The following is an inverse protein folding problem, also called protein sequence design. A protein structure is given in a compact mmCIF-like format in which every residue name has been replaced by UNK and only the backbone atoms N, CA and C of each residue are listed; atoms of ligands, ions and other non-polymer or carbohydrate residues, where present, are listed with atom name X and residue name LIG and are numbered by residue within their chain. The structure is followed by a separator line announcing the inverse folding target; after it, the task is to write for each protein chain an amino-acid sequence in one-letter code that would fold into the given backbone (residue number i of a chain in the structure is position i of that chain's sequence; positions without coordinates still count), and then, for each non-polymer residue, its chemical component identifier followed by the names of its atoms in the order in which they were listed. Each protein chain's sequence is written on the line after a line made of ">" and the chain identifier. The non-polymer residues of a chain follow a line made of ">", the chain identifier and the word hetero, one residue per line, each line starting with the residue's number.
data_IF_093703555657
#
_entry.id   IF_093703555657
#
_cell.length_a   1.000
_cell.length_b   1.000
_cell.length_c   1.000
_cell.angle_alpha   90.00
_cell.angle_beta   90.00
_cell.angle_gamma   90.00
#
_symmetry.space_group_name_H-M   'P 1'
#
loop_
_entity.id
_entity.type
_entity.pdbx_description
1 polymer ?
#
# COMPACT_ATOMS: atom_id res chain seq x y z
N UNK A 1 -35.11 -18.03 -34.84
CA UNK A 1 -35.96 -18.89 -33.43
C UNK A 1 -35.11 -19.91 -32.96
N UNK A 2 -35.11 -19.84 -31.36
CA UNK A 2 -34.83 -20.79 -30.58
C UNK A 2 -34.37 -20.64 -28.98
N UNK A 3 -35.31 -19.72 -28.48
CA UNK A 3 -35.40 -20.48 -27.39
C UNK A 3 -34.66 -20.56 -26.07
N UNK A 4 -34.43 -19.30 -25.29
CA UNK A 4 -34.29 -18.97 -23.88
C UNK A 4 -34.16 -20.11 -23.02
N UNK A 5 -33.72 -20.55 -22.32
CA UNK A 5 -34.02 -21.09 -20.83
C UNK A 5 -33.57 -20.02 -19.72
N UNK A 6 -34.01 -19.18 -19.18
CA UNK A 6 -33.87 -18.67 -18.03
C UNK A 6 -33.96 -19.54 -16.65
N UNK A 7 -32.92 -19.95 -15.88
CA UNK A 7 -32.99 -20.72 -14.86
C UNK A 7 -33.19 -19.33 -13.45
N UNK A 8 -34.21 -19.50 -13.14
CA UNK A 8 -34.53 -18.68 -11.86
C UNK A 8 -34.21 -19.31 -10.48
N UNK A 9 -33.42 -18.81 -9.77
CA UNK A 9 -32.83 -19.45 -8.56
C UNK A 9 -33.55 -18.67 -7.57
N UNK A 10 -34.52 -19.04 -7.05
CA UNK A 10 -35.30 -18.55 -5.17
C UNK A 10 -34.17 -19.03 -4.91
N UNK A 11 -33.69 -17.92 -4.00
CA UNK A 11 -32.89 -18.19 -2.29
C UNK A 11 -34.13 -17.84 -1.36
N UNK A 12 -34.36 -18.30 -0.40
CA UNK A 12 -35.22 -18.13 0.48
C UNK A 12 -34.91 -17.33 1.59
N UNK A 13 -34.74 -16.63 2.02
CA UNK A 13 -34.48 -16.17 3.35
C UNK A 13 -35.06 -16.68 4.46
N UNK A 14 -34.47 -17.56 5.18
CA UNK A 14 -34.84 -17.59 7.14
C UNK A 14 -35.08 -16.17 7.63
N UNK A 15 -35.75 -15.55 8.23
CA UNK A 15 -36.42 -14.46 9.27
C UNK A 15 -35.36 -15.17 10.84
N UNK A 16 -34.64 -15.16 11.29
CA UNK A 16 -34.44 -15.18 12.73
C UNK A 16 -35.15 -13.90 13.47
N UNK A 17 -36.16 -13.99 14.21
CA UNK A 17 -36.85 -13.30 14.87
C UNK A 17 -36.56 -13.33 16.42
N UNK A 18 -36.10 -12.87 16.93
CA UNK A 18 -36.05 -12.00 18.85
C UNK A 18 -35.58 -13.40 19.36
N UNK A 19 -35.12 -12.70 20.62
CA UNK A 19 -34.86 -12.98 22.41
C UNK A 19 -34.02 -12.28 23.01
N UNK A 20 -34.69 -11.56 23.25
CA UNK A 20 -34.39 -10.46 24.48
C UNK A 20 -34.46 -11.09 25.75
N UNK A 21 -32.98 -10.66 26.33
CA UNK A 21 -32.69 -11.11 27.58
C UNK A 21 -31.98 -10.56 28.78
N UNK A 22 -32.34 -9.34 29.56
CA UNK A 22 -31.76 -8.69 29.67
C UNK A 22 -31.40 -9.26 31.18
N UNK A 23 -29.95 -9.15 31.59
CA UNK A 23 -29.48 -9.80 32.75
C UNK A 23 -28.28 -8.54 33.87
N UNK A 24 -28.27 -8.13 34.34
CA UNK A 24 -27.77 -7.63 35.05
C UNK A 24 -26.68 -8.23 36.10
N UNK A 25 -25.51 -8.07 35.81
CA UNK A 25 -24.29 -8.13 36.69
C UNK A 25 -23.21 -7.14 36.97
N UNK A 26 -22.91 -6.66 38.00
CA UNK A 26 -22.51 -5.58 38.53
C UNK A 26 -20.95 -5.70 38.29
N UNK A 27 -20.31 -4.23 38.14
CA UNK A 27 -19.44 -3.72 38.66
C UNK A 27 -18.24 -3.99 39.12
N UNK A 28 -17.07 -4.83 38.54
CA UNK A 28 -15.66 -4.33 39.20
C UNK A 28 -14.94 -3.10 38.84
N UNK A 29 -14.69 -2.30 39.04
CA UNK A 29 -13.72 -1.12 38.94
C UNK A 29 -12.26 -1.10 38.83
N UNK A 30 -11.66 -1.21 37.68
CA UNK A 30 -10.28 -0.68 37.61
C UNK A 30 -9.93 0.26 36.95
N UNK A 31 -9.49 1.11 37.98
CA UNK A 31 -9.19 2.47 37.64
C UNK A 31 -8.19 2.59 36.31
N UNK A 32 -8.27 3.33 34.95
CA UNK A 32 -6.99 3.68 34.72
C UNK A 32 -6.67 4.67 35.17
N UNK A 33 -5.39 4.82 36.06
CA UNK A 33 -5.00 6.11 36.46
C UNK A 33 -5.15 7.08 35.41
N UNK A 34 -5.40 8.39 35.67
CA UNK A 34 -5.43 9.14 35.31
C UNK A 34 -4.03 10.43 35.66
N UNK A 35 -3.00 10.55 35.00
CA UNK A 35 -2.03 11.02 34.94
C UNK A 35 -2.44 12.81 34.59
N UNK A 36 -2.72 13.49 35.01
CA UNK A 36 -2.63 15.06 34.56
C UNK A 36 -1.68 15.85 33.89
N UNK A 37 -1.54 15.73 32.69
CA UNK A 37 -0.92 16.48 31.55
C UNK A 37 -1.31 17.74 31.69
N UNK A 38 -0.44 18.64 32.34
CA UNK A 38 -0.42 20.27 32.32
C UNK A 38 0.71 20.26 31.19
N UNK A 39 0.43 20.55 30.14
CA UNK A 39 2.21 21.56 29.59
C UNK A 39 1.04 21.14 27.67
N UNK A 40 1.11 22.69 27.04
CA UNK A 40 1.06 22.35 25.69
C UNK A 40 2.35 21.73 24.94
N UNK A 41 2.07 20.83 24.58
CA UNK A 41 2.92 19.62 23.92
C UNK A 41 2.73 20.54 22.29
N UNK A 42 3.69 21.06 21.60
CA UNK A 42 4.03 21.85 20.49
C UNK A 42 4.23 20.32 19.38
N UNK A 43 3.37 20.76 18.07
CA UNK A 43 3.51 19.17 17.76
C UNK A 43 5.05 18.22 16.84
N UNK A 44 5.39 17.66 17.86
CA UNK A 44 6.79 16.79 17.72
C UNK A 44 6.16 15.90 16.31
N UNK A 45 6.95 15.90 15.14
CA UNK A 45 6.98 14.85 14.57
C UNK A 45 7.20 13.03 14.81
N UNK A 46 6.23 12.10 14.13
CA UNK A 46 6.61 10.84 14.25
C UNK A 46 8.15 10.81 13.55
N UNK A 47 9.14 10.72 13.73
CA UNK A 47 10.21 10.36 13.19
C UNK A 47 10.31 8.85 13.85
N UNK A 48 9.61 7.84 12.67
CA UNK A 48 10.07 6.44 13.22
C UNK A 48 11.65 6.40 13.63
N UNK A 49 11.83 5.83 14.44
CA UNK A 49 12.78 5.24 15.13
C UNK A 49 13.33 4.45 15.37
N UNK A 50 12.37 3.33 15.44
CA UNK A 50 12.27 1.73 15.68
C UNK A 50 13.03 1.55 14.75
N UNK A 51 14.22 0.18 14.61
CA UNK A 51 15.45 -0.04 13.98
C UNK A 51 14.45 -0.93 13.26
N UNK A 52 13.66 -1.57 13.44
CA UNK A 52 12.76 -2.66 12.67
C UNK A 52 12.06 -2.37 11.60
N UNK A 53 11.89 -0.84 11.29
CA UNK A 53 11.47 -0.17 10.28
C UNK A 53 12.75 -0.29 9.28
N UNK A 54 12.10 -0.98 7.82
CA UNK A 54 12.99 -0.90 6.94
C UNK A 54 13.01 0.05 6.12
N UNK A 55 12.41 1.55 6.60
CA UNK A 55 12.47 2.67 6.02
C UNK A 55 12.60 3.87 7.05
N UNK A 56 13.13 4.95 6.53
CA UNK A 56 12.91 6.42 7.02
C UNK A 56 11.99 7.34 6.00
N UNK A 57 11.25 8.24 6.93
CA UNK A 57 9.93 9.43 6.13
C UNK A 57 10.19 10.29 7.52
N UNK A 58 9.59 11.58 6.82
CA UNK A 58 8.92 12.51 7.33
C UNK A 58 7.55 12.52 6.65
N UNK A 59 6.36 13.32 7.35
CA UNK A 59 5.33 13.77 6.86
C UNK A 59 5.01 15.06 7.15
N UNK A 60 6.07 15.74 7.42
CA UNK A 60 5.97 17.23 8.38
C UNK A 60 6.27 17.97 7.47
N UNK A 61 4.96 19.45 7.43
CA UNK A 61 4.45 19.88 6.61
C UNK A 61 3.24 18.95 5.82
N UNK A 62 2.70 18.13 5.92
CA UNK A 62 1.19 17.68 5.00
C UNK A 62 0.80 17.14 6.36
N UNK A 63 -0.61 17.15 6.21
CA UNK A 63 -1.79 16.53 6.83
C UNK A 63 -2.22 15.15 6.50
N UNK A 64 -1.05 14.25 7.48
CA UNK A 64 -1.34 13.08 6.31
C UNK A 64 -1.81 11.69 7.92
N UNK A 65 -1.94 10.81 7.63
CA UNK A 65 -1.95 9.22 8.30
C UNK A 65 -1.31 8.76 8.09
N UNK A 66 -0.79 7.85 8.63
CA UNK A 66 0.50 6.38 7.78
C UNK A 66 -0.03 5.57 8.85
N UNK A 67 -0.27 4.25 7.67
CA UNK A 67 -0.88 3.05 7.87
C UNK A 67 -0.11 1.74 7.45
N UNK A 68 0.22 0.71 7.93
CA UNK A 68 1.29 -0.33 7.73
C UNK A 68 0.57 -1.60 7.49
N UNK A 69 0.79 -2.33 6.57
CA UNK A 69 0.40 -3.89 7.04
C UNK A 69 1.45 -4.48 5.83
N UNK A 70 1.39 -5.85 5.69
CA UNK A 70 1.96 -7.12 5.43
C UNK A 70 0.83 -7.73 4.01
N UNK A 71 1.38 -8.35 2.88
CA UNK A 71 0.72 -9.45 2.16
C UNK A 71 1.42 -9.63 1.20
N UNK A 72 1.25 -11.36 0.90
CA UNK A 72 2.05 -11.76 0.27
C UNK A 72 2.58 -11.16 -1.27
N UNK A 73 3.33 -11.87 -1.37
CA UNK A 73 4.24 -11.81 -3.01
C UNK A 73 2.99 -11.82 -3.86
N UNK A 74 2.78 -11.15 -4.77
CA UNK A 74 1.65 -11.55 -5.70
C UNK A 74 1.56 -12.30 -7.22
N UNK A 75 3.02 -11.26 -7.86
CA UNK A 75 3.35 -11.42 -8.88
C UNK A 75 3.45 -12.43 -9.84
N UNK A 76 2.90 -13.14 -11.07
CA UNK A 76 3.07 -13.97 -11.56
C UNK A 76 3.89 -14.03 -12.75
N UNK A 77 5.33 -14.75 -13.38
CA UNK A 77 5.49 -15.31 -14.34
C UNK A 77 5.13 -14.30 -15.73
N UNK A 78 3.52 -14.92 -15.94
CA UNK A 78 3.09 -13.82 -16.52
C UNK A 78 3.05 -12.62 -16.81
N UNK A 79 2.15 -12.13 -15.37
CA UNK A 79 2.26 -10.65 -15.35
C UNK A 79 4.11 -10.20 -15.33
N UNK A 80 4.84 -10.45 -15.02
CA UNK A 80 6.00 -9.67 -15.16
C UNK A 80 6.47 -9.85 -16.86
N UNK A 81 6.07 -10.96 -17.21
CA UNK A 81 6.75 -10.60 -18.67
C UNK A 81 5.90 -10.18 -19.57
N UNK A 82 4.99 -9.46 -19.29
CA UNK A 82 3.96 -8.60 -19.92
C UNK A 82 4.47 -7.17 -20.03
N UNK A 83 4.59 -6.65 -18.40
CA UNK A 83 4.84 -6.04 -17.62
C UNK A 83 6.60 -5.36 -18.67
N UNK A 84 7.57 -6.34 -18.62
CA UNK A 84 9.03 -6.65 -19.39
C UNK A 84 8.62 -6.15 -21.07
N UNK A 85 7.59 -7.15 -21.83
CA UNK A 85 7.24 -6.81 -22.64
C UNK A 85 6.97 -5.03 -23.17
N UNK A 86 6.01 -4.52 -22.18
CA UNK A 86 5.83 -3.32 -22.17
C UNK A 86 6.53 -2.49 -22.52
N UNK A 87 7.69 -2.73 -21.54
CA UNK A 87 8.97 -1.78 -21.63
C UNK A 87 9.71 -2.34 -22.46
N UNK A 88 9.73 -3.01 -23.43
CA UNK A 88 10.58 -3.66 -24.77
C UNK A 88 11.58 -4.20 -23.95
N UNK A 89 11.97 -4.67 -22.53
CA UNK A 89 12.99 -5.97 -22.01
C UNK A 89 12.49 -7.08 -22.41
N UNK A 90 13.57 -8.18 -23.29
CA UNK A 90 13.86 -9.35 -23.55
C UNK A 90 14.13 -10.38 -22.58
N UNK A 91 13.45 -11.36 -22.45
CA UNK A 91 14.27 -12.67 -21.65
C UNK A 91 13.89 -13.80 -21.94
N UNK A 92 14.78 -14.91 -21.48
CA UNK A 92 15.21 -16.51 -21.76
C UNK A 92 12.99 -16.87 -21.76
N UNK A 93 12.78 -17.60 -22.26
CA UNK A 93 10.99 -18.19 -21.73
C UNK A 93 11.24 -18.93 -20.02
N UNK A 94 12.01 -19.28 -19.35
CA UNK A 94 11.73 -19.41 -18.09
C UNK A 94 12.14 -18.60 -17.03
N UNK A 95 12.81 -17.05 -17.62
CA UNK A 95 13.41 -16.42 -16.61
C UNK A 95 12.29 -15.83 -15.66
N UNK A 96 11.27 -15.44 -16.07
CA UNK A 96 10.17 -14.75 -14.85
C UNK A 96 9.64 -16.28 -14.16
N UNK A 97 9.68 -17.81 -14.36
CA UNK A 97 9.38 -18.57 -13.83
C UNK A 97 10.20 -18.75 -12.30
N UNK A 98 11.59 -18.88 -12.84
CA UNK A 98 12.94 -18.59 -11.98
C UNK A 98 13.05 -17.46 -11.00
N UNK A 99 12.40 -16.33 -11.28
CA UNK A 99 12.26 -14.82 -10.72
C UNK A 99 11.41 -15.25 -9.61
N UNK A 100 10.01 -15.39 -9.79
CA UNK A 100 9.04 -15.76 -8.89
C UNK A 100 9.22 -16.68 -7.91
N UNK A 101 10.04 -17.96 -8.39
CA UNK A 101 10.15 -18.53 -7.65
C UNK A 101 11.32 -18.33 -6.55
N UNK A 102 12.22 -17.28 -7.09
CA UNK A 102 13.26 -17.00 -5.31
C UNK A 102 12.08 -16.09 -4.48
N UNK A 103 11.09 -15.26 -4.67
CA UNK A 103 10.40 -14.49 -3.94
C UNK A 103 9.39 -15.50 -3.45
N UNK A 104 9.00 -17.16 -3.70
CA UNK A 104 7.85 -18.02 -2.68
C UNK A 104 7.97 -17.60 -1.84
N UNK A 105 6.93 -17.80 -0.77
CA UNK A 105 6.57 -17.62 0.12
C UNK A 105 7.01 -16.19 1.06
N UNK A 106 7.37 -15.18 0.26
CA UNK A 106 7.78 -14.08 0.79
C UNK A 106 6.32 -12.83 0.66
N UNK A 107 6.47 -12.11 1.83
CA UNK A 107 5.90 -10.68 1.94
C UNK A 107 6.17 -9.70 1.90
N UNK A 108 5.78 -8.98 1.08
CA UNK A 108 5.71 -7.44 0.99
C UNK A 108 4.98 -6.85 2.16
N UNK A 109 6.05 -5.58 2.84
CA UNK A 109 5.28 -4.06 3.84
C UNK A 109 4.56 -3.18 2.64
N UNK A 110 3.48 -2.92 2.95
CA UNK A 110 2.94 -1.25 2.22
C UNK A 110 2.41 -0.92 3.44
N UNK A 111 3.12 0.64 2.75
CA UNK A 111 2.84 1.78 3.91
C UNK A 111 2.05 2.35 3.01
N UNK A 112 1.04 2.94 3.75
CA UNK A 112 -0.05 3.87 3.35
C UNK A 112 0.05 5.07 4.01
N UNK A 113 0.39 5.95 3.13
CA UNK A 113 0.09 7.33 3.67
C UNK A 113 -0.91 8.25 3.14
N UNK A 114 -1.85 8.38 3.84
CA UNK A 114 -3.09 8.73 3.46
C UNK A 114 -3.20 10.30 3.82
N UNK A 115 -3.88 11.25 2.84
CA UNK A 115 -4.29 12.71 3.06
C UNK A 115 -5.39 12.86 4.14
N UNK A 116 -5.23 13.34 4.88
CA UNK A 116 -6.53 13.37 5.72
C UNK A 116 -7.70 14.99 5.71
N UNK A 117 -7.09 16.02 5.36
CA UNK A 117 -7.52 16.69 4.02
C UNK A 117 -8.78 16.53 3.03
N UNK A 118 -9.23 17.49 2.72
CA UNK A 118 -10.24 16.92 1.56
C UNK A 118 -9.58 16.97 0.00
N UNK A 119 -9.96 15.79 -0.40
CA UNK A 119 -8.85 15.61 -1.74
C UNK A 119 -9.97 15.56 -2.82
N UNK A 120 -9.53 15.98 -4.08
CA UNK A 120 -10.14 15.28 -5.28
C UNK A 120 -9.37 13.74 -5.73
N UNK A 121 -10.29 12.99 -5.95
CA UNK A 121 -9.57 11.67 -6.64
C UNK A 121 -8.92 11.44 -5.56
N UNK A 122 -8.06 10.13 -5.74
CA UNK A 122 -7.17 9.64 -4.82
C UNK A 122 -6.02 10.60 -3.97
N UNK A 123 -6.47 9.41 -2.66
CA UNK A 123 -5.92 10.51 -1.37
C UNK A 123 -5.03 9.86 -0.51
N UNK A 124 -4.41 9.01 -1.09
CA UNK A 124 -3.41 7.83 -0.51
C UNK A 124 -1.89 7.91 -1.44
N UNK A 125 -1.04 8.06 -0.56
CA UNK A 125 0.62 7.71 -1.45
C UNK A 125 1.46 6.38 -1.15
N UNK A 126 1.22 5.42 -1.98
CA UNK A 126 1.42 4.26 -1.08
C UNK A 126 3.22 3.69 -1.79
N UNK A 127 3.80 2.68 -0.61
CA UNK A 127 5.17 3.07 -0.50
C UNK A 127 5.41 1.47 -0.10
N UNK A 128 5.78 0.20 -0.98
CA UNK A 128 6.04 -0.86 -1.09
C UNK A 128 7.42 -1.37 -0.90
N UNK A 129 8.01 -2.15 -0.26
CA UNK A 129 8.54 -2.97 0.31
C UNK A 129 8.74 -3.84 0.03
N UNK A 130 9.62 -4.69 -0.75
CA UNK A 130 9.67 -6.34 -1.04
C UNK A 130 11.53 -6.42 -0.55
N UNK A 131 11.21 -8.18 -0.08
CA UNK A 131 13.10 -8.50 0.43
C UNK A 131 13.97 -8.48 -0.87
N UNK A 132 15.10 -7.82 -0.91
CA UNK A 132 15.35 -8.24 -2.35
C UNK A 132 16.13 -9.76 -2.25
N UNK A 133 15.49 -10.38 -2.44
CA UNK A 133 15.68 -12.34 -2.94
C UNK A 133 16.51 -12.33 -4.04
N UNK A 134 16.28 -11.73 -5.32
CA UNK A 134 16.82 -12.07 -6.69
C UNK A 134 17.88 -11.42 -6.22
N UNK A 135 18.70 -10.54 -5.51
CA UNK A 135 20.51 -9.94 -5.46
C UNK A 135 20.05 -9.06 -6.80
N UNK A 136 19.39 -8.46 -6.47
CA UNK A 136 19.90 -6.85 -7.43
C UNK A 136 20.45 -6.02 -6.98
N UNK A 137 21.78 -5.54 -7.54
CA UNK A 137 22.69 -4.39 -6.96
C UNK A 137 22.31 -3.03 -8.10
N UNK A 138 21.57 -2.80 -9.32
CA UNK A 138 21.23 -1.63 -9.70
C UNK A 138 19.70 -1.56 -9.89
N UNK A 139 19.34 0.00 -9.89
CA UNK A 139 18.07 -0.09 -9.98
C UNK A 139 17.54 -0.40 -11.49
N UNK A 140 18.67 -0.22 -12.69
CA UNK A 140 18.47 -0.41 -14.00
C UNK A 140 17.95 -2.03 -13.87
N UNK A 141 19.03 -3.17 -12.97
CA UNK A 141 18.64 -4.18 -13.14
C UNK A 141 17.30 -5.12 -12.42
N UNK A 142 16.34 -3.90 -10.93
CA UNK A 142 15.35 -3.95 -10.73
C UNK A 142 14.42 -3.48 -11.94
N UNK A 143 14.76 -1.93 -12.60
CA UNK A 143 13.54 -2.01 -13.20
C UNK A 143 13.28 -3.11 -14.83
N UNK A 144 14.64 -3.67 -14.90
CA UNK A 144 14.25 -4.87 -16.18
C UNK A 144 13.12 -5.51 -16.09
N UNK A 145 12.87 -5.94 -14.79
CA UNK A 145 12.42 -7.00 -14.30
C UNK A 145 10.79 -6.50 -13.49
N UNK A 146 10.60 -5.55 -12.72
CA UNK A 146 9.72 -4.43 -12.29
C UNK A 146 9.02 -3.38 -12.85
N UNK A 147 9.31 -2.86 -14.09
CA UNK A 147 9.00 -1.65 -14.09
C UNK A 147 7.60 -1.46 -14.83
N UNK A 148 6.93 -0.13 -14.71
CA UNK A 148 5.90 -0.14 -15.67
C UNK A 148 5.88 0.75 -16.71
N UNK A 149 5.47 0.94 -17.91
CA UNK A 149 6.14 1.50 -18.51
C UNK A 149 4.90 2.36 -19.34
N UNK A 150 3.84 2.26 -18.72
CA UNK A 150 2.29 3.17 -18.70
C UNK A 150 2.27 4.37 -17.36
N UNK A 151 1.48 5.38 -17.70
CA UNK A 151 1.10 6.19 -16.76
C UNK A 151 0.45 5.82 -15.92
N UNK A 152 0.26 6.14 -14.31
CA UNK A 152 -0.87 5.81 -13.31
C UNK A 152 -0.63 3.94 -12.83
N UNK A 153 0.49 4.06 -12.57
CA UNK A 153 0.57 2.67 -11.85
C UNK A 153 1.07 2.74 -10.64
N UNK A 154 0.89 1.74 -10.22
CA UNK A 154 0.84 1.55 -8.22
C UNK A 154 2.09 0.69 -7.61
N UNK A 155 3.12 0.79 -8.50
CA UNK A 155 4.48 0.13 -7.95
C UNK A 155 5.43 0.24 -9.05
N UNK A 156 6.08 1.79 -8.89
CA UNK A 156 7.61 1.82 -9.82
C UNK A 156 8.57 1.62 -8.86
N UNK A 157 9.57 0.93 -9.21
CA UNK A 157 10.91 0.48 -8.94
C UNK A 157 11.34 1.89 -8.49
N UNK A 158 11.62 2.57 -7.31
CA UNK A 158 12.86 3.69 -7.27
C UNK A 158 13.98 3.77 -6.35
N UNK A 159 14.05 2.28 -5.32
CA UNK A 159 15.24 2.77 -5.09
C UNK A 159 15.67 0.99 -4.61
N UNK A 160 16.64 0.80 -4.06
CA UNK A 160 16.83 -0.62 -3.50
C UNK A 160 18.31 -0.70 -2.79
N UNK A 161 18.22 -1.63 -1.47
CA UNK A 161 19.75 -1.84 -1.11
C UNK A 161 19.98 -3.22 -0.93
N UNK A 162 20.61 -3.86 0.13
CA UNK A 162 20.88 -5.64 -0.27
C UNK A 162 20.14 -6.15 0.44
N UNK A 163 18.56 -5.70 0.94
CA UNK A 163 18.19 -6.26 2.14
C UNK A 163 16.52 -6.39 1.06
N UNK A 164 16.20 -4.66 0.35
CA UNK A 164 14.99 -4.57 0.35
C UNK A 164 14.89 -3.71 -1.43
N UNK A 165 13.75 -3.99 -1.63
CA UNK A 165 13.44 -3.39 -3.11
C UNK A 165 12.37 -2.44 -2.46
N UNK A 166 12.38 -1.17 -2.85
CA UNK A 166 11.62 -0.35 -2.94
C UNK A 166 10.68 0.03 -3.98
N UNK A 167 9.49 -0.05 -3.98
CA UNK A 167 8.31 0.61 -5.02
C UNK A 167 7.50 1.97 -4.23
N UNK A 168 7.39 2.52 -5.39
CA UNK A 168 6.48 3.92 -4.96
C UNK A 168 5.02 3.94 -6.12
N UNK A 169 4.10 4.45 -5.71
CA UNK A 169 2.92 4.85 -6.12
C UNK A 169 2.94 5.59 -7.41
N UNK A 170 2.16 5.87 -8.42
CA UNK A 170 1.68 7.24 -8.87
C UNK A 170 0.44 7.60 -7.98
N UNK A 171 0.73 9.01 -8.41
CA UNK A 171 -0.73 9.91 -7.87
C UNK A 171 -1.86 9.92 -9.13
N UNK A 172 -1.96 9.13 -10.09
CA UNK A 172 -2.58 9.09 -11.46
C UNK A 172 -1.95 10.40 -12.19
N UNK A 173 -2.70 11.01 -12.99
CA UNK A 173 -2.42 12.15 -14.17
C UNK A 173 -2.11 14.05 -13.75
N UNK A 174 -2.75 13.56 -12.60
CA UNK A 174 -2.70 14.87 -12.00
C UNK A 174 -4.35 15.98 -12.68
N UNK A 175 -5.12 15.45 -13.30
CA UNK A 175 -6.56 15.70 -14.01
C UNK A 175 -7.28 16.20 -12.84
N UNK A 176 -7.23 17.68 -12.62
CA UNK A 176 -8.31 18.19 -12.14
C UNK A 176 -10.22 17.89 -12.48
N UNK A 177 -10.96 17.38 -11.49
CA UNK A 177 -12.34 17.12 -11.39
C UNK A 177 -12.81 18.33 -11.31
N UNK A 178 -12.63 19.75 -11.68
CA UNK A 178 -13.35 20.87 -11.22
C UNK A 178 -14.04 21.18 -10.17
N UNK A 179 -13.29 20.49 -8.83
CA UNK A 179 -14.29 20.57 -7.70
C UNK A 179 -12.71 21.87 -6.68
N UNK A 180 -12.07 22.38 -7.35
CA UNK A 180 -11.18 22.96 -6.81
C UNK A 180 -10.37 22.80 -5.61
N UNK A 181 -10.43 21.26 -5.34
CA UNK A 181 -9.38 20.67 -4.40
C UNK A 181 -8.55 19.93 -4.84
N UNK A 182 -7.12 19.78 -3.89
CA UNK A 182 -6.12 19.23 -3.96
C UNK A 182 -6.12 18.16 -4.09
N UNK A 183 -4.75 17.38 -4.96
CA UNK A 183 -5.14 15.87 -5.58
C UNK A 183 -4.18 15.37 -3.82
N UNK A 184 -4.98 14.73 -2.98
CA UNK A 184 -4.42 14.32 -1.50
C UNK A 184 -3.10 13.33 -1.82
N UNK A 185 -3.07 12.98 -2.45
CA UNK A 185 -2.23 11.71 -3.43
C UNK A 185 -0.51 12.19 -3.14
N UNK A 186 -1.30 13.52 -4.02
CA UNK A 186 0.14 14.42 -4.72
C UNK A 186 0.77 15.33 -3.20
N UNK A 187 -0.16 15.72 -2.68
CA UNK A 187 0.20 16.78 -1.52
C UNK A 187 1.28 15.87 -0.58
N UNK A 188 0.72 14.93 -0.69
CA UNK A 188 1.23 13.48 0.30
C UNK A 188 2.72 13.05 -0.26
N UNK A 189 2.72 12.74 -1.48
CA UNK A 189 3.73 12.42 -2.30
C UNK A 189 4.83 13.05 -2.44
N UNK A 190 4.57 14.79 -2.54
CA UNK A 190 5.30 16.04 -2.66
C UNK A 190 6.05 16.11 -1.41
N UNK A 191 6.11 15.30 -0.47
CA UNK A 191 6.63 15.51 1.16
C UNK A 191 6.88 14.69 1.51
N UNK A 192 6.28 12.98 1.00
CA UNK A 192 7.10 12.38 1.88
C UNK A 192 8.29 11.59 0.74
N UNK A 193 8.18 11.62 -0.50
CA UNK A 193 8.72 11.17 -1.03
C UNK A 193 10.53 11.46 -1.28
N UNK A 194 10.43 12.57 -1.36
CA UNK A 194 12.22 13.28 -1.26
C UNK A 194 12.93 12.81 0.23
N UNK A 195 11.89 12.23 1.22
CA UNK A 195 12.73 12.11 2.15
C UNK A 195 12.78 10.87 2.74
N UNK A 196 11.92 9.73 1.94
CA UNK A 196 12.29 8.11 1.87
C UNK A 196 13.97 7.59 1.39
N UNK A 197 13.93 6.98 2.78
CA UNK A 197 15.42 6.53 2.50
C UNK A 197 14.85 4.72 3.32
N UNK A 198 15.76 4.06 2.71
CA UNK A 198 16.44 2.98 2.94
C UNK A 198 17.13 2.95 4.22
N UNK A 199 17.22 1.81 5.29
CA UNK A 199 17.81 1.20 6.31
C UNK A 199 18.61 -0.09 5.92
#
# INVERSE_FOLDING_TARGET
>A
MNKKNLFLFAIAIPLLTMGAGCTTNQATTDEPYIMPFNGAVEPSDPVSEDPKIPITYSTSGVSTSVSQKTAPFVYTANQLESMAKECGTKHEADYFDKLVTKFSGSSKTIYNFKYTGESQGFDTFVVTLLPNKAGYTSLDQFKKDFDLCYAAGDAYPTMLNDNWLLFMSSCGSGGSDGSNKPIGCQEVKDVVEPTIKLR
#
